data_IF_050881428276
#
_entry.id   IF_050881428276
#
_cell.length_a   1.000
_cell.length_b   1.000
_cell.length_c   1.000
_cell.angle_alpha   90.00
_cell.angle_beta   90.00
_cell.angle_gamma   90.00
#
_symmetry.space_group_name_H-M   'P 1'
#
loop_
_entity.id
_entity.type
_entity.pdbx_description
1 polymer ?
#
# COMPACT_ATOMS: atom_id res chain seq x y z
N UNK A 1 -6.41 19.04 -3.91
CA UNK A 1 -6.54 18.83 -2.61
C UNK A 1 -6.79 17.98 -2.29
N UNK A 2 -6.98 16.63 -1.47
CA UNK A 2 -7.61 15.31 -1.08
C UNK A 2 -8.09 15.10 0.04
N UNK A 3 -9.38 15.08 0.24
CA UNK A 3 -10.49 14.71 1.13
C UNK A 3 -9.94 14.57 2.50
N UNK A 4 -9.52 14.95 3.64
CA UNK A 4 -8.98 14.32 4.76
C UNK A 4 -10.06 13.88 5.50
N UNK A 5 -11.26 12.82 4.76
CA UNK A 5 -12.08 11.70 5.36
C UNK A 5 -11.36 10.90 6.17
N UNK A 6 -11.54 11.01 7.60
CA UNK A 6 -11.58 9.32 8.54
C UNK A 6 -12.67 8.73 8.96
N UNK A 7 -12.58 7.58 8.29
CA UNK A 7 -14.15 6.66 8.36
C UNK A 7 -13.73 5.34 9.44
N UNK A 8 -14.40 5.15 10.26
CA UNK A 8 -14.09 4.16 11.36
C UNK A 8 -15.82 3.03 10.63
N UNK A 9 -15.21 2.09 10.11
CA UNK A 9 -16.50 0.68 9.78
C UNK A 9 -16.68 0.21 11.29
N UNK A 10 -17.98 -0.34 12.02
CA UNK A 10 -17.94 -1.43 13.30
C UNK A 10 -18.64 -2.34 12.51
N UNK A 11 -18.12 -3.62 12.91
CA UNK A 11 -19.16 -4.65 12.49
C UNK A 11 -19.06 -5.56 13.50
N UNK A 12 -20.21 -6.04 13.84
CA UNK A 12 -20.70 -7.12 14.95
C UNK A 12 -21.21 -8.31 14.11
N UNK A 13 -21.07 -9.08 14.61
CA UNK A 13 -21.11 -10.57 14.08
C UNK A 13 -22.58 -11.35 14.80
N UNK A 14 -23.38 -11.02 14.84
CA UNK A 14 -24.61 -11.65 15.64
C UNK A 14 -24.91 -12.94 15.27
N UNK A 15 -25.53 -13.96 15.82
CA UNK A 15 -26.48 -14.95 15.01
C UNK A 15 -26.88 -14.15 14.02
N UNK A 16 -27.22 -15.26 12.97
CA UNK A 16 -27.99 -14.79 11.71
C UNK A 16 -27.44 -13.96 10.81
N UNK A 17 -26.97 -12.47 10.81
CA UNK A 17 -26.04 -11.83 9.54
C UNK A 17 -25.39 -10.62 10.73
N UNK A 18 -23.94 -10.41 9.69
CA UNK A 18 -23.19 -9.31 10.14
C UNK A 18 -24.11 -7.59 10.40
N UNK A 19 -23.89 -6.74 11.50
CA UNK A 19 -24.33 -6.00 11.45
C UNK A 19 -22.70 -5.07 10.98
N UNK A 20 -22.85 -4.10 10.08
CA UNK A 20 -22.23 -3.00 9.93
C UNK A 20 -22.70 -1.33 10.18
N UNK A 21 -21.88 -0.38 11.19
CA UNK A 21 -21.68 0.86 11.16
C UNK A 21 -20.86 1.39 10.79
N UNK A 22 -20.57 2.70 9.52
CA UNK A 22 -19.58 3.72 9.45
C UNK A 22 -20.47 4.68 10.58
N UNK A 23 -19.07 5.24 11.09
CA UNK A 23 -18.78 6.61 11.75
C UNK A 23 -17.81 7.43 11.06
N UNK A 24 -18.34 9.06 10.58
CA UNK A 24 -17.26 9.51 10.60
C UNK A 24 -16.13 10.33 11.55
N UNK A 25 -15.39 10.07 11.18
CA UNK A 25 -14.23 10.98 12.30
C UNK A 25 -13.67 11.82 12.00
N UNK A 26 -13.66 12.83 13.17
CA UNK A 26 -13.04 14.00 12.91
C UNK A 26 -11.32 14.30 12.82
N UNK A 27 -10.17 14.93 12.54
CA UNK A 27 -9.42 14.91 12.85
C UNK A 27 -8.41 14.28 11.45
N UNK A 28 -8.84 13.38 10.23
CA UNK A 28 -8.50 13.02 9.22
C UNK A 28 -7.82 13.45 8.31
N UNK A 29 -6.54 13.21 8.01
CA UNK A 29 -5.44 13.55 7.14
C UNK A 29 -5.74 13.88 5.62
N UNK A 30 -4.57 14.37 5.05
CA UNK A 30 -5.14 14.30 3.89
C UNK A 30 -3.84 13.87 2.81
N UNK A 31 -4.30 12.58 2.61
CA UNK A 31 -3.34 12.01 2.15
C UNK A 31 -3.52 10.84 0.79
N UNK A 32 -2.70 10.17 0.15
CA UNK A 32 -3.09 9.34 -0.82
C UNK A 32 -1.86 8.54 -0.94
N UNK A 33 -1.68 6.93 -0.88
CA UNK A 33 -0.80 6.68 -1.42
C UNK A 33 0.11 6.16 0.21
N UNK A 34 0.00 6.54 1.25
CA UNK A 34 0.69 6.71 2.15
C UNK A 34 1.74 5.37 2.62
N UNK A 35 2.47 4.92 3.51
CA UNK A 35 3.13 3.99 4.24
C UNK A 35 2.69 3.82 5.11
N UNK A 36 2.31 2.71 5.99
CA UNK A 36 1.35 2.42 7.54
C UNK A 36 2.71 1.13 7.79
N UNK A 37 3.36 1.54 8.89
CA UNK A 37 4.19 0.68 9.92
C UNK A 37 4.00 0.74 11.50
N UNK A 38 3.75 -0.70 11.89
CA UNK A 38 3.49 -0.82 13.08
C UNK A 38 4.36 -0.33 14.25
N UNK A 39 4.66 0.43 14.79
CA UNK A 39 5.91 0.76 16.06
C UNK A 39 5.23 0.26 17.21
N UNK A 40 4.27 0.00 17.87
CA UNK A 40 3.60 -0.55 19.20
C UNK A 40 2.47 -1.61 18.69
N UNK A 41 1.98 -1.92 20.17
CA UNK A 41 0.97 -3.26 20.26
C UNK A 41 -0.55 -2.26 19.36
N UNK A 42 -0.74 -0.82 19.77
CA UNK A 42 -2.21 -0.01 19.51
C UNK A 42 -1.30 1.64 18.76
N UNK A 43 0.44 1.12 18.25
CA UNK A 43 0.66 2.62 17.51
C UNK A 43 1.16 2.20 16.29
N UNK A 44 1.02 3.15 15.25
CA UNK A 44 1.94 3.14 14.13
C UNK A 44 2.18 4.50 13.43
N UNK A 45 2.92 4.52 12.55
CA UNK A 45 3.05 5.46 11.76
C UNK A 45 2.68 5.57 10.46
N UNK A 46 2.45 7.00 10.18
CA UNK A 46 1.98 7.00 8.79
C UNK A 46 3.55 8.15 8.24
N UNK A 47 4.05 7.44 6.91
CA UNK A 47 4.79 8.14 6.39
C UNK A 47 4.85 8.16 4.72
N UNK A 48 4.92 9.27 3.85
CA UNK A 48 4.61 9.46 2.80
C UNK A 48 3.62 9.31 2.08
N UNK A 49 3.92 9.23 1.04
CA UNK A 49 2.24 9.27 0.21
C UNK A 49 2.61 10.71 -0.31
N UNK A 50 1.41 11.43 -0.84
CA UNK A 50 0.87 12.46 -1.52
C UNK A 50 0.20 13.17 -1.00
N UNK A 51 0.39 14.51 -0.44
CA UNK A 51 -0.72 15.73 -0.58
C UNK A 51 -1.97 16.31 -1.93
N UNK A 52 -1.50 15.66 -3.13
CA UNK A 52 -2.00 16.64 -4.07
C UNK A 52 -1.48 15.56 -5.36
N UNK A 53 -1.47 16.10 -6.48
CA UNK A 53 -0.51 15.02 -7.42
C UNK A 53 0.65 15.38 -7.65
N UNK A 54 0.71 16.57 -7.41
CA UNK A 54 2.43 17.23 -7.87
C UNK A 54 2.75 17.13 -6.36
N UNK A 55 2.76 16.92 -5.60
CA UNK A 55 3.40 17.22 -3.87
C UNK A 55 3.34 16.04 -2.82
N UNK A 56 4.44 15.40 -2.59
CA UNK A 56 5.13 14.45 -2.00
C UNK A 56 4.38 15.05 -0.34
N UNK A 57 3.77 14.15 0.78
CA UNK A 57 3.99 14.32 1.82
C UNK A 57 5.58 14.26 2.38
N UNK A 58 6.12 15.40 2.51
CA UNK A 58 7.25 14.78 3.57
C UNK A 58 7.23 14.83 4.91
N UNK A 59 6.20 14.86 5.90
CA UNK A 59 5.92 14.90 7.00
C UNK A 59 5.34 13.60 7.40
N UNK A 60 5.66 12.84 9.19
CA UNK A 60 5.31 11.66 9.14
C UNK A 60 3.67 11.83 10.67
N UNK A 61 2.95 11.06 10.46
CA UNK A 61 1.90 11.05 11.77
C UNK A 61 2.24 9.84 12.29
N UNK A 62 2.09 9.83 13.40
CA UNK A 62 1.85 8.58 14.29
C UNK A 62 0.32 8.45 14.59
N UNK A 63 -0.08 7.66 14.52
CA UNK A 63 -1.87 6.88 14.68
C UNK A 63 -1.70 5.91 16.16
N UNK A 64 -2.60 6.32 16.99
CA UNK A 64 -2.70 5.43 18.34
C UNK A 64 -4.07 5.26 18.31
N UNK A 65 -4.45 3.98 18.31
CA UNK A 65 -5.60 3.13 18.71
C UNK A 65 -6.24 3.38 19.84
N UNK A 66 -7.20 3.79 20.19
CA UNK A 66 -7.84 3.28 21.39
C UNK A 66 -9.09 3.28 21.42
N UNK A 67 -9.67 2.19 22.60
CA UNK A 67 -10.35 1.48 22.51
C UNK A 67 -11.56 1.54 21.55
N UNK A 68 -12.28 2.75 21.05
CA UNK A 68 -13.60 3.54 20.90
C UNK A 68 -12.74 4.66 19.81
N UNK A 69 -11.41 4.84 19.60
CA UNK A 69 -11.04 6.50 19.22
C UNK A 69 -9.57 6.03 18.10
N UNK A 70 -9.31 6.76 17.32
CA UNK A 70 -8.45 6.81 16.15
C UNK A 70 -7.92 8.32 16.30
N UNK A 71 -6.48 8.42 17.42
CA UNK A 71 -5.77 9.84 17.42
C UNK A 71 -4.80 9.70 16.36
N UNK A 72 -5.10 11.03 15.12
CA UNK A 72 -3.48 10.92 14.28
C UNK A 72 -2.89 12.43 15.01
N UNK A 73 -1.42 12.08 15.69
CA UNK A 73 -0.59 13.12 16.01
C UNK A 73 0.32 13.30 14.75
N UNK A 74 0.90 14.77 15.24
CA UNK A 74 2.44 14.88 13.89
C UNK A 74 3.39 14.29 15.26
N UNK A 75 4.36 13.91 14.07
CA UNK A 75 5.78 12.96 14.57
C UNK A 75 6.85 13.87 13.41
N UNK A 76 7.73 13.70 14.39
CA UNK A 76 9.31 14.60 13.71
C UNK A 76 9.28 13.94 11.94
N UNK A 77 9.65 14.59 11.28
CA UNK A 77 10.08 14.50 9.88
C UNK A 77 11.68 13.66 9.81
N UNK A 78 11.58 12.78 9.17
CA UNK A 78 12.97 12.40 9.11
C UNK A 78 13.81 12.74 8.09
N UNK A 79 15.15 12.98 8.60
CA UNK A 79 16.03 14.07 7.24
C UNK A 79 16.09 13.60 6.16
N UNK A 80 15.23 13.98 5.00
CA UNK A 80 15.15 13.10 4.25
C UNK A 80 16.55 13.54 3.43
N UNK A 81 16.95 12.92 2.89
CA UNK A 81 18.04 12.96 2.05
C UNK A 81 17.76 13.72 0.69
N UNK A 82 18.86 14.69 0.23
CA UNK A 82 18.61 15.22 -1.01
C UNK A 82 18.05 14.68 -2.17
N UNK A 83 18.11 13.82 -2.59
CA UNK A 83 17.60 12.59 -4.08
C UNK A 83 16.27 12.47 -3.74
N UNK A 84 15.65 12.03 -2.29
CA UNK A 84 14.65 11.56 -2.15
C UNK A 84 13.58 13.01 -2.32
N UNK A 85 13.99 14.37 -1.26
CA UNK A 85 12.95 15.77 -1.58
C UNK A 85 13.11 16.06 -3.09
N UNK A 86 14.13 15.94 -3.84
CA UNK A 86 14.42 16.35 -4.79
C UNK A 86 13.22 15.50 -6.13
N UNK A 87 13.25 14.38 -6.16
CA UNK A 87 12.66 13.23 -6.67
C UNK A 87 10.78 13.17 -6.87
N UNK A 88 10.37 13.09 -7.77
CA UNK A 88 9.58 13.76 -7.98
C UNK A 88 8.35 12.23 -7.32
N UNK A 89 8.47 10.66 -7.48
CA UNK A 89 7.79 9.89 -7.11
C UNK A 89 8.76 9.06 -5.94
N UNK A 90 7.72 8.51 -5.37
CA UNK A 90 8.45 7.27 -4.10
C UNK A 90 7.09 6.48 -4.05
N UNK A 91 7.60 5.50 -3.65
CA UNK A 91 6.89 4.15 -3.51
C UNK A 91 7.74 3.44 -2.34
N UNK A 92 7.06 2.34 -2.07
CA UNK A 92 7.43 1.53 -0.70
C UNK A 92 6.41 0.60 -0.52
N UNK A 93 6.78 -0.32 0.64
CA UNK A 93 5.77 -0.71 1.81
C UNK A 93 6.96 -0.99 2.89
N UNK A 94 5.69 -1.19 3.95
CA UNK A 94 6.07 -2.12 5.07
C UNK A 94 7.00 -3.01 5.27
N UNK A 95 8.04 -3.23 5.96
CA UNK A 95 9.08 -4.48 6.40
C UNK A 95 8.36 -4.71 7.83
N UNK A 96 7.70 -4.46 8.42
CA UNK A 96 7.30 -5.12 9.64
C UNK A 96 8.48 -4.37 10.43
N UNK A 97 8.11 -4.85 11.81
CA UNK A 97 8.73 -3.92 13.43
C UNK A 97 8.73 -2.40 13.18
N UNK A 98 7.97 -1.74 12.73
CA UNK A 98 8.28 -0.18 12.78
C UNK A 98 9.38 0.19 11.60
N UNK A 99 9.47 -0.82 10.65
CA UNK A 99 10.52 -0.28 9.26
C UNK A 99 9.69 -0.33 7.93
N UNK A 100 10.27 0.55 7.03
CA UNK A 100 9.62 0.67 5.74
C UNK A 100 10.58 0.63 4.47
N UNK A 101 10.57 -0.05 3.94
CA UNK A 101 11.30 0.45 2.46
C UNK A 101 10.78 1.31 1.39
N UNK A 102 11.94 1.85 1.09
CA UNK A 102 11.04 3.39 0.41
C UNK A 102 11.78 2.85 -0.98
N UNK A 103 11.65 3.50 -1.75
CA UNK A 103 12.14 3.37 -3.15
C UNK A 103 11.74 4.78 -3.65
N UNK A 104 12.90 5.14 -4.82
CA UNK A 104 12.22 6.45 -5.82
C UNK A 104 13.39 5.98 -7.17
N UNK A 105 12.67 6.48 -8.02
CA UNK A 105 13.41 6.31 -9.39
C UNK A 105 14.85 6.99 -9.39
N UNK A 106 16.11 6.41 -10.29
CA UNK A 106 17.07 6.40 -10.48
C UNK A 106 17.44 7.67 -11.35
N UNK A 107 17.71 8.56 -11.55
CA UNK A 107 18.08 9.78 -12.33
C UNK A 107 18.72 9.20 -13.60
N UNK A 108 18.00 9.68 -14.88
CA UNK A 108 18.55 8.93 -16.27
C UNK A 108 19.41 9.67 -16.51
N UNK A 109 20.25 10.77 -16.01
CA UNK A 109 20.88 11.83 -16.32
C UNK A 109 22.02 11.53 -16.59
N UNK A 110 23.01 10.06 -15.75
CA UNK A 110 23.83 9.66 -16.06
C UNK A 110 23.57 8.05 -16.82
N UNK A 111 24.63 8.08 -17.66
CA UNK A 111 24.94 7.03 -18.58
C UNK A 111 24.80 5.65 -17.85
N UNK A 112 24.83 5.51 -17.02
CA UNK A 112 24.93 4.08 -15.77
C UNK A 112 24.04 4.41 -14.37
N UNK A 113 22.69 4.70 -14.32
CA UNK A 113 22.18 4.64 -13.52
C UNK A 113 21.11 3.48 -12.97
N UNK A 114 21.26 3.27 -11.63
CA UNK A 114 19.97 2.13 -11.17
C UNK A 114 18.51 2.37 -11.30
N UNK A 115 18.08 1.45 -11.93
CA UNK A 115 16.07 1.66 -12.24
C UNK A 115 15.88 2.69 -10.85
N UNK A 116 16.51 2.06 -9.97
CA UNK A 116 15.86 2.76 -8.50
C UNK A 116 16.98 2.60 -7.20
N UNK A 117 16.45 4.00 -6.66
CA UNK A 117 17.34 3.58 -5.12
C UNK A 117 16.65 3.38 -3.88
N UNK A 118 16.73 2.46 -3.14
CA UNK A 118 16.43 2.25 -2.37
C UNK A 118 16.74 2.68 -0.99
N UNK A 119 16.09 3.00 0.40
CA UNK A 119 16.39 3.12 1.43
C UNK A 119 15.58 2.43 2.37
N UNK A 120 16.24 2.31 3.64
CA UNK A 120 15.38 1.74 5.16
C UNK A 120 14.91 3.05 5.92
N UNK A 121 13.73 3.03 6.22
CA UNK A 121 13.20 4.00 7.09
C UNK A 121 12.77 3.13 8.61
N UNK A 122 14.09 3.38 9.60
CA UNK A 122 13.25 2.84 11.09
C UNK A 122 12.43 3.94 11.82
N UNK A 123 11.03 3.52 11.79
CA UNK A 123 10.54 4.64 12.69
C UNK A 123 9.84 4.09 13.81
N UNK A 124 10.77 2.95 14.85
CA UNK A 124 10.36 2.71 15.91
C UNK A 124 11.65 3.74 16.75
N UNK A 125 11.30 3.27 17.89
CA UNK A 125 12.59 4.26 18.78
C UNK A 125 13.73 2.90 18.92
N UNK A 126 15.06 3.29 19.05
CA UNK A 126 16.32 2.55 18.76
C UNK A 126 15.53 1.86 19.91
N UNK A 127 15.38 0.26 19.58
CA UNK A 127 15.83 -0.79 20.80
C UNK A 127 17.09 -1.09 20.73
N UNK A 128 17.71 -0.72 21.88
CA UNK A 128 19.19 -1.14 22.53
C UNK A 128 18.92 -2.25 22.31
N UNK A 129 19.52 -3.26 22.21
CA UNK A 129 19.72 -4.55 21.87
C UNK A 129 18.87 -4.56 20.26
N UNK A 130 19.87 -4.85 19.05
CA UNK A 130 20.27 -5.83 18.83
C UNK A 130 21.42 -5.33 17.56
N UNK A 131 22.95 -5.88 17.93
CA UNK A 131 23.71 -5.16 16.67
C UNK A 131 23.27 -5.92 15.37
N UNK A 132 23.38 -5.20 14.48
CA UNK A 132 23.54 -5.82 13.25
C UNK A 132 23.81 -6.89 12.93
N UNK A 133 23.69 -8.16 13.23
CA UNK A 133 23.91 -9.51 12.53
C UNK A 133 23.95 -9.50 10.83
N UNK A 134 24.87 -9.08 10.22
CA UNK A 134 24.76 -8.96 8.84
C UNK A 134 23.88 -10.60 8.95
N UNK A 135 22.84 -10.89 8.23
CA UNK A 135 22.02 -11.77 8.05
C UNK A 135 22.79 -12.15 6.62
N UNK A 136 23.92 -13.17 6.31
CA UNK A 136 24.54 -13.41 5.27
C UNK A 136 23.70 -14.73 4.95
N UNK A 137 23.07 -14.79 3.93
CA UNK A 137 22.47 -15.78 3.46
C UNK A 137 23.36 -16.41 2.55
N UNK A 138 24.22 -17.09 2.92
CA UNK A 138 25.03 -18.18 3.02
C UNK A 138 24.21 -19.54 2.50
N UNK A 139 23.16 -20.17 1.71
CA UNK A 139 23.14 -21.26 1.68
C UNK A 139 23.80 -22.06 0.72
N UNK A 140 25.22 -23.43 1.64
CA UNK A 140 25.85 -23.90 0.66
C UNK A 140 24.91 -25.53 1.09
N UNK A 141 24.20 -25.62 -0.38
CA UNK A 141 23.78 -26.92 -0.89
C UNK A 141 24.18 -28.23 -0.17
N UNK A 142 23.72 -28.77 0.59
CA UNK A 142 24.58 -30.28 0.43
C UNK A 142 22.80 -30.89 0.16
N UNK A 143 23.36 -32.17 -1.08
CA UNK A 143 22.54 -33.09 -1.07
C UNK A 143 22.05 -34.14 -0.24
N UNK A 144 20.69 -34.64 -0.26
CA UNK A 144 20.23 -35.54 0.44
C UNK A 144 19.17 -35.86 -0.05
N UNK A 145 18.64 -36.84 -1.06
CA UNK A 145 16.65 -36.73 -1.37
C UNK A 145 16.55 -38.18 -0.99
N UNK A 146 16.47 -38.00 0.02
CA UNK A 146 15.08 -39.44 1.23
C UNK A 146 13.61 -39.14 0.98
N UNK A 147 13.07 -39.50 0.37
CA UNK A 147 11.72 -39.89 0.37
C UNK A 147 10.56 -38.84 0.98
N UNK A 148 10.04 -37.98 0.61
CA UNK A 148 8.78 -37.47 0.83
C UNK A 148 7.42 -37.71 -0.45
N UNK A 149 6.61 -38.88 0.16
CA UNK A 149 6.06 -38.57 -0.92
C UNK A 149 5.04 -37.72 -1.37
N UNK A 150 4.22 -37.26 -2.54
CA UNK A 150 3.53 -36.48 -2.29
C UNK A 150 2.70 -35.68 -1.81
N UNK A 151 2.22 -34.73 -0.66
CA UNK A 151 0.54 -34.23 -0.85
C UNK A 151 0.15 -33.93 -2.03
N UNK A 152 -0.99 -34.33 -2.89
CA UNK A 152 -1.80 -34.00 -3.71
C UNK A 152 -2.87 -33.20 -2.71
N UNK A 153 -2.37 -31.66 -3.07
CA UNK A 153 -3.57 -30.80 -2.68
C UNK A 153 -2.85 -29.43 -2.96
N UNK A 154 -3.19 -28.84 -3.60
CA UNK A 154 -3.10 -27.47 -4.85
C UNK A 154 -3.64 -27.39 -5.49
N UNK A 155 -4.99 -27.18 -5.90
CA UNK A 155 -5.47 -26.56 -7.21
C UNK A 155 -4.91 -25.49 -7.53
N UNK A 156 -3.96 -25.33 -9.31
CA UNK A 156 -3.71 -24.54 -9.57
C UNK A 156 -5.10 -23.99 -10.45
N UNK A 157 -5.27 -22.53 -10.02
CA UNK A 157 -5.69 -21.73 -11.08
C UNK A 157 -5.40 -21.31 -11.92
N UNK A 158 -5.30 -21.88 -13.50
CA UNK A 158 -4.96 -21.58 -14.74
C UNK A 158 -5.49 -19.93 -15.38
N UNK A 159 -4.84 -18.76 -15.46
CA UNK A 159 -5.35 -17.72 -16.36
C UNK A 159 -5.83 -18.01 -17.55
N UNK A 160 -6.50 -19.35 -18.26
CA UNK A 160 -6.49 -19.15 -20.24
C UNK A 160 -6.99 -17.57 -20.55
N UNK A 161 -6.41 -17.35 -20.82
CA UNK A 161 -6.49 -15.46 -21.54
C UNK A 161 -6.89 -15.90 -23.04
N UNK A 162 -8.16 -16.81 -23.07
CA UNK A 162 -9.18 -16.32 -24.37
C UNK A 162 -10.72 -16.75 -23.58
N UNK A 163 -11.62 -14.98 -23.55
CA UNK A 163 -12.74 -15.12 -23.27
C UNK A 163 -12.54 -13.43 -24.02
N UNK A 164 -12.50 -12.97 -25.44
CA UNK A 164 -13.37 -12.12 -26.26
C UNK A 164 -13.55 -12.66 -27.41
N UNK A 165 -14.46 -13.36 -27.70
CA UNK A 165 -14.99 -13.53 -28.66
C UNK A 165 -17.20 -14.29 -28.58
N UNK A 166 -17.15 -12.98 -28.36
CA UNK A 166 -19.02 -13.08 -28.81
C UNK A 166 -18.79 -11.60 -29.60
N UNK A 167 -19.31 -11.89 -30.34
CA UNK A 167 -19.57 -11.38 -31.92
C UNK A 167 -21.12 -12.07 -32.03
N UNK A 168 -22.17 -11.85 -31.03
CA UNK A 168 -23.24 -12.08 -31.78
C UNK A 168 -23.91 -10.95 -32.43
N UNK A 169 -24.24 -11.60 -34.21
CA UNK A 169 -24.70 -10.27 -34.65
C UNK A 169 -26.05 -10.77 -34.06
N UNK A 170 -26.23 -9.71 -33.71
CA UNK A 170 -28.07 -9.12 -33.14
C UNK A 170 -28.09 -7.86 -33.84
N UNK A 171 -28.46 -7.81 -35.35
CA UNK A 171 -28.45 -6.23 -36.20
C UNK A 171 -30.20 -6.38 -36.47
N UNK A 172 -30.68 -5.61 -34.99
CA UNK A 172 -31.61 -4.67 -34.98
C UNK A 172 -31.63 -3.45 -35.55
N UNK A 173 -32.10 -3.03 -35.92
CA UNK A 173 -31.84 -1.89 -36.90
C UNK A 173 -33.07 -0.81 -36.44
N UNK A 174 -32.88 -0.14 -35.25
CA UNK A 174 -33.80 0.93 -34.81
C UNK A 174 -33.02 2.20 -35.83
N UNK A 175 -33.97 2.64 -36.86
CA UNK A 175 -34.13 3.58 -37.77
C UNK A 175 -34.51 5.23 -36.46
N UNK A 176 -33.97 5.99 -36.12
CA UNK A 176 -34.35 7.33 -35.36
C UNK A 176 -34.58 8.47 -36.53
N UNK A 177 -34.76 8.16 -37.58
CA UNK A 177 -34.97 9.41 -39.02
C UNK A 177 -36.46 9.35 -38.83
N UNK A 178 -36.90 9.97 -37.97
CA UNK A 178 -38.44 10.34 -38.15
C UNK A 178 -38.75 10.87 -36.34
N UNK A 179 -38.34 11.70 -35.71
CA UNK A 179 -39.82 13.15 -36.13
C UNK A 179 -39.12 14.54 -35.65
N UNK A 180 -38.43 15.00 -36.16
CA UNK A 180 -38.32 16.45 -36.48
C UNK A 180 -40.00 17.27 -36.44
N UNK A 181 -40.17 18.46 -35.64
CA UNK A 181 -41.60 19.30 -35.98
C UNK A 181 -42.32 19.46 -34.65
N UNK A 182 -42.25 19.88 -34.18
CA UNK A 182 -43.89 20.64 -33.25
C UNK A 182 -43.27 21.44 -32.26
N UNK A 183 -43.21 22.84 -32.89
CA UNK A 183 -43.66 23.71 -32.28
C UNK A 183 -42.96 24.55 -30.55
#
# INVERSE_FOLDING_TARGET
>A
IRPPNLYRLKIDLPLGRPAVSCTILPGGISVSSALVTQTGDKEFVVVGGYQCDNQKRMFCNTITLEDNNIEIGERETPDWTPDIKHCKIWFGSDMGNGAILLGIPGDNRQLISDANYFYILKCGGTREDEEETAQTCSQTSTEDPGDSTPFEDSEEFCFSAEANSFDDDDIDTYNEDDEEDES
#
